data_IF_852985689496
#
_entry.id   IF_852985689496
#
_cell.length_a   1.000
_cell.length_b   1.000
_cell.length_c   1.000
_cell.angle_alpha   90.00
_cell.angle_beta   90.00
_cell.angle_gamma   90.00
#
_symmetry.space_group_name_H-M   'P 1'
#
loop_
_entity.id
_entity.type
_entity.pdbx_description
1 polymer ?
#
# COMPACT_ATOMS: atom_id res chain seq x y z
N UNK A 1 19.11 7.68 13.53
CA UNK A 1 19.82 6.74 13.31
C UNK A 1 21.08 6.25 12.07
N UNK A 2 21.73 5.74 12.38
CA UNK A 2 22.96 5.14 11.48
C UNK A 2 22.88 3.90 10.25
N UNK A 3 23.01 4.39 9.14
CA UNK A 3 22.75 3.32 8.41
C UNK A 3 23.18 1.62 8.44
N UNK A 4 24.00 1.97 9.49
CA UNK A 4 24.59 0.61 10.10
C UNK A 4 23.51 0.30 10.74
N UNK A 5 22.47 0.49 11.39
CA UNK A 5 21.48 0.06 11.89
C UNK A 5 20.36 -0.70 11.25
N UNK A 6 20.74 -0.42 10.12
CA UNK A 6 19.38 -0.73 9.11
C UNK A 6 19.72 -2.53 8.55
N UNK A 7 18.61 -3.38 9.19
CA UNK A 7 18.39 -4.98 8.49
C UNK A 7 18.73 -4.69 7.17
N UNK A 8 19.40 -5.66 6.66
CA UNK A 8 19.70 -5.70 4.49
C UNK A 8 18.86 -7.26 4.31
N UNK A 9 18.17 -6.91 3.70
CA UNK A 9 17.25 -8.11 3.16
C UNK A 9 17.26 -7.89 1.51
N UNK A 10 17.35 -9.38 1.16
CA UNK A 10 17.70 -9.82 -0.22
C UNK A 10 16.06 -10.35 -0.94
N UNK A 11 15.58 -9.14 -1.84
CA UNK A 11 14.37 -9.40 -2.30
C UNK A 11 14.49 -10.35 -3.46
N UNK A 12 13.79 -11.50 -3.93
CA UNK A 12 13.40 -12.37 -5.06
C UNK A 12 12.35 -11.76 -5.74
N UNK A 13 12.63 -11.13 -6.93
CA UNK A 13 11.21 -11.04 -7.65
C UNK A 13 11.23 -11.51 -9.25
N UNK A 14 9.73 -11.86 -9.73
CA UNK A 14 9.50 -12.52 -11.18
C UNK A 14 10.53 -11.39 -11.74
N UNK A 15 10.76 -11.73 -13.23
CA UNK A 15 11.17 -10.87 -14.10
C UNK A 15 10.19 -9.76 -14.41
N UNK A 16 9.17 -10.15 -14.18
CA UNK A 16 7.88 -9.37 -15.10
C UNK A 16 7.99 -7.97 -13.57
N UNK A 17 8.02 -8.44 -12.70
CA UNK A 17 8.13 -6.97 -11.36
C UNK A 17 9.33 -6.48 -11.35
N UNK A 18 10.51 -6.96 -11.50
CA UNK A 18 11.47 -6.53 -11.68
C UNK A 18 11.53 -5.44 -12.71
N UNK A 19 11.03 -6.05 -13.80
CA UNK A 19 11.41 -4.56 -14.92
C UNK A 19 9.81 -3.13 -14.69
N UNK A 20 8.51 -3.62 -14.28
CA UNK A 20 7.97 -2.70 -13.77
C UNK A 20 8.54 -1.52 -12.66
N UNK A 21 9.33 -2.10 -11.88
CA UNK A 21 10.04 -1.37 -10.59
C UNK A 21 11.07 -0.88 -11.48
N UNK A 22 12.00 -1.14 -12.80
CA UNK A 22 12.68 -0.40 -12.97
C UNK A 22 12.12 0.80 -13.85
N UNK A 23 10.94 0.58 -14.40
CA UNK A 23 10.14 1.22 -15.19
C UNK A 23 9.44 2.42 -14.44
N UNK A 24 9.04 1.99 -13.29
CA UNK A 24 8.90 3.49 -12.33
C UNK A 24 9.85 3.79 -11.86
N UNK A 25 11.45 3.43 -11.64
CA UNK A 25 12.59 4.12 -10.90
C UNK A 25 12.82 5.28 -11.71
N UNK A 26 12.78 5.17 -13.25
CA UNK A 26 13.47 5.75 -14.41
C UNK A 26 12.20 7.04 -14.38
N UNK A 27 11.33 6.71 -14.34
CA UNK A 27 10.04 7.43 -14.47
C UNK A 27 9.73 8.68 -13.19
N UNK A 28 10.61 8.12 -12.09
CA UNK A 28 10.19 9.15 -11.38
C UNK A 28 11.77 9.42 -10.35
N UNK A 29 12.69 9.02 -11.32
CA UNK A 29 14.25 9.66 -11.10
C UNK A 29 14.79 9.19 -9.99
N UNK A 30 14.14 7.92 -9.29
CA UNK A 30 14.60 7.34 -8.47
C UNK A 30 15.75 5.76 -8.33
N UNK A 31 16.35 5.37 -7.37
CA UNK A 31 17.43 4.35 -7.29
C UNK A 31 16.32 3.07 -7.14
N UNK A 32 16.61 2.20 -8.12
CA UNK A 32 15.68 0.68 -7.41
C UNK A 32 15.57 0.65 -5.92
N UNK A 33 16.57 0.61 -4.93
CA UNK A 33 15.62 0.60 -3.77
C UNK A 33 15.04 1.46 -3.10
N UNK A 34 15.04 2.62 -3.87
CA UNK A 34 14.00 3.54 -3.19
C UNK A 34 12.75 3.46 -4.04
N UNK A 35 12.81 3.33 -5.18
CA UNK A 35 11.85 2.69 -5.66
C UNK A 35 11.40 2.01 -5.02
N UNK A 36 11.28 0.39 -4.49
CA UNK A 36 11.09 -0.38 -3.77
C UNK A 36 10.23 -0.09 -2.83
N UNK A 37 11.11 0.53 -1.93
CA UNK A 37 11.03 1.49 -0.57
C UNK A 37 9.66 2.58 -0.90
N UNK A 38 9.26 2.62 -1.51
CA UNK A 38 8.37 3.95 -2.29
C UNK A 38 7.04 3.13 -2.45
N UNK A 39 7.07 2.14 -2.98
CA UNK A 39 6.31 1.27 -3.78
C UNK A 39 5.55 0.21 -2.66
N UNK A 40 5.98 -0.03 -1.22
CA UNK A 40 5.94 -0.91 -0.24
C UNK A 40 5.30 0.15 0.72
N UNK A 41 5.51 1.56 0.80
CA UNK A 41 4.99 2.44 1.69
C UNK A 41 3.54 2.59 1.19
N UNK A 42 4.09 3.24 -0.38
CA UNK A 42 2.61 3.34 -0.94
C UNK A 42 1.05 2.00 -1.04
N UNK A 43 1.99 0.74 -1.01
CA UNK A 43 0.63 -0.65 -0.87
C UNK A 43 0.55 -0.47 0.35
N UNK A 44 1.35 -0.26 1.33
CA UNK A 44 0.97 0.09 3.07
C UNK A 44 -0.12 0.50 3.31
N UNK A 45 -0.18 2.42 3.17
CA UNK A 45 -0.76 3.57 3.19
C UNK A 45 -2.36 3.49 2.60
N UNK A 46 -2.20 2.45 1.39
CA UNK A 46 -3.99 1.86 0.76
C UNK A 46 -4.18 1.26 1.53
N UNK A 47 -3.42 -0.19 2.16
CA UNK A 47 -4.27 -0.81 2.66
C UNK A 47 -4.63 -0.67 3.68
N UNK A 48 -4.50 0.54 4.65
CA UNK A 48 -5.03 1.12 5.86
C UNK A 48 -6.31 2.19 5.59
N UNK A 49 -5.97 2.79 4.49
CA UNK A 49 -6.77 3.74 4.25
C UNK A 49 -8.20 3.12 3.85
N UNK A 50 -8.01 1.81 2.86
CA UNK A 50 -9.21 1.68 1.84
C UNK A 50 -9.99 0.66 3.12
N UNK A 51 -9.31 0.29 4.03
CA UNK A 51 -10.24 -0.74 4.64
C UNK A 51 -11.04 0.26 6.10
N UNK A 52 -10.33 1.25 6.39
CA UNK A 52 -11.47 2.14 7.04
C UNK A 52 -12.20 2.80 6.29
N UNK A 53 -12.30 3.14 5.10
CA UNK A 53 -13.35 3.87 4.03
C UNK A 53 -14.65 2.83 3.43
N UNK A 54 -14.03 1.41 3.74
CA UNK A 54 -14.81 0.62 3.83
C UNK A 54 -15.66 -0.04 4.47
N UNK A 55 -15.25 0.28 5.71
CA UNK A 55 -15.87 0.11 7.44
C UNK A 55 -16.49 1.05 7.40
N UNK A 56 -16.19 2.18 7.93
CA UNK A 56 -17.50 2.95 7.75
C UNK A 56 -18.37 3.14 6.75
N UNK A 57 -18.31 3.37 5.29
CA UNK A 57 -19.21 2.46 4.32
C UNK A 57 -20.09 1.44 4.64
N UNK A 58 -19.85 0.27 5.35
CA UNK A 58 -20.20 -0.30 5.77
C UNK A 58 -20.99 -0.16 7.05
N UNK A 59 -21.19 0.47 7.70
CA UNK A 59 -21.41 0.94 9.25
C UNK A 59 -22.54 1.72 8.82
N UNK A 60 -22.49 2.62 7.89
CA UNK A 60 -23.58 3.50 7.60
C UNK A 60 -24.38 2.54 7.01
N UNK A 61 -24.62 1.42 6.21
CA UNK A 61 -25.68 1.35 5.12
C UNK A 61 -25.87 0.06 6.24
N UNK A 62 -25.57 -0.34 7.41
CA UNK A 62 -26.06 -1.17 8.45
C UNK A 62 -26.94 -0.39 9.00
N UNK A 63 -26.65 0.93 9.69
CA UNK A 63 -27.31 2.08 10.23
C UNK A 63 -28.72 1.96 9.63
N UNK A 64 -28.67 2.22 8.46
CA UNK A 64 -29.98 2.91 7.25
C UNK A 64 -30.67 1.40 7.39
N UNK A 65 -30.19 0.57 7.14
CA UNK A 65 -31.07 -0.96 7.18
C UNK A 65 -31.49 -1.35 8.30
N UNK A 66 -30.76 -0.78 9.95
CA UNK A 66 -31.58 -0.95 10.83
C UNK A 66 -32.54 -0.15 10.97
N UNK A 67 -32.35 1.20 10.51
CA UNK A 67 -33.41 2.24 10.70
C UNK A 67 -34.67 2.16 10.13
N UNK A 68 -34.43 1.07 8.98
CA UNK A 68 -36.06 1.01 8.52
C UNK A 68 -36.58 -0.35 8.89
N UNK A 69 -35.63 -1.50 9.51
CA UNK A 69 -36.25 -2.32 9.58
C UNK A 69 -37.47 -2.08 11.48
N UNK A 70 -36.78 -0.85 11.67
CA UNK A 70 -37.53 -0.15 13.24
C UNK A 70 -38.73 0.34 13.06
N UNK A 71 -39.42 0.71 12.09
CA UNK A 71 -40.12 1.83 11.30
C UNK A 71 -41.35 1.10 11.08
#
# INVERSE_FOLDING_TARGET
MVQKDWKRTQLRLPSSHYEAVLAYADSNNLSINSAILELIDKALLNNSSQSQVLNEAFADLVARKVFDLNK
#
